data_IF_852396076929
#
_entry.id   IF_852396076929
#
_cell.length_a   1.000
_cell.length_b   1.000
_cell.length_c   1.000
_cell.angle_alpha   90.00
_cell.angle_beta   90.00
_cell.angle_gamma   90.00
#
_symmetry.space_group_name_H-M   'P 1'
#
loop_
_entity.id
_entity.type
_entity.pdbx_description
1 polymer ?
#
# COMPACT_ATOMS: atom_id res chain seq x y z
N UNK A 1 -13.06 -22.09 19.47
CA UNK A 1 -11.57 -21.82 18.82
C UNK A 1 -11.15 -20.10 19.65
N UNK A 2 -10.05 -20.23 20.48
CA UNK A 2 -9.99 -18.79 20.79
C UNK A 2 -9.50 -17.87 20.27
N UNK A 3 -10.35 -16.37 20.48
CA UNK A 3 -10.19 -15.28 19.83
C UNK A 3 -9.08 -14.59 19.99
N UNK A 4 -7.90 -14.74 19.67
CA UNK A 4 -6.88 -14.03 19.79
C UNK A 4 -6.57 -12.33 19.83
N UNK A 5 -6.74 -12.57 21.25
CA UNK A 5 -6.86 -10.94 21.10
C UNK A 5 -5.53 -10.21 20.83
N UNK A 6 -5.76 -9.32 19.40
CA UNK A 6 -4.45 -8.72 19.11
C UNK A 6 -4.35 -7.38 20.54
N UNK A 7 -2.87 -7.15 20.23
CA UNK A 7 -3.27 -6.04 21.54
C UNK A 7 -3.87 -5.19 20.72
N UNK A 8 -4.41 -3.76 21.95
CA UNK A 8 -4.73 -2.62 21.40
C UNK A 8 -3.75 -1.82 21.03
N UNK A 9 -3.56 -1.10 20.21
CA UNK A 9 -2.90 0.26 19.78
C UNK A 9 -3.03 1.16 20.61
N UNK A 10 -1.41 1.52 21.19
CA UNK A 10 -1.47 2.08 22.17
C UNK A 10 -1.82 4.18 21.73
N UNK A 11 -2.43 4.69 22.29
CA UNK A 11 -3.22 5.73 22.02
C UNK A 11 -1.73 7.08 21.19
N UNK A 12 -0.72 6.39 22.28
CA UNK A 12 0.32 7.34 21.74
C UNK A 12 1.21 6.77 19.86
N UNK A 13 0.47 5.99 19.56
CA UNK A 13 0.96 4.70 18.71
C UNK A 13 2.29 4.25 18.59
N UNK A 14 2.97 4.14 17.21
CA UNK A 14 4.44 3.61 17.25
C UNK A 14 5.25 4.80 16.52
N UNK A 15 5.59 5.89 17.15
CA UNK A 15 6.11 6.98 17.19
C UNK A 15 7.77 6.76 16.57
N UNK A 16 8.51 5.34 17.07
CA UNK A 16 9.65 5.21 17.24
C UNK A 16 9.74 3.63 15.85
N UNK A 17 8.59 3.23 15.13
CA UNK A 17 8.67 2.40 14.20
C UNK A 17 9.00 3.07 12.78
N UNK A 18 10.57 2.29 12.18
CA UNK A 18 11.44 2.85 11.30
C UNK A 18 10.02 2.09 10.01
N UNK A 19 10.73 0.79 10.57
CA UNK A 19 10.58 0.00 9.34
C UNK A 19 9.69 -1.34 9.67
N UNK A 20 9.00 -1.80 8.89
CA UNK A 20 8.03 -3.27 9.42
C UNK A 20 7.98 -4.12 8.39
N UNK A 21 8.31 -5.26 8.94
CA UNK A 21 8.08 -6.62 8.13
C UNK A 21 7.36 -6.85 8.75
N UNK A 22 5.94 -7.81 7.71
CA UNK A 22 5.25 -8.69 7.65
C UNK A 22 5.06 -9.99 6.73
N UNK A 23 4.73 -10.89 7.51
CA UNK A 23 4.58 -12.12 6.69
C UNK A 23 3.64 -13.01 7.56
N UNK A 24 3.01 -13.86 6.69
CA UNK A 24 2.02 -14.79 6.86
C UNK A 24 1.97 -15.88 6.23
N UNK A 25 2.03 -17.05 6.31
CA UNK A 25 2.08 -18.03 5.74
C UNK A 25 1.25 -19.23 5.93
N UNK A 26 -0.04 -18.60 6.56
CA UNK A 26 -0.84 -19.85 6.64
C UNK A 26 -2.00 -19.18 5.95
N UNK A 27 -1.91 -18.06 5.43
CA UNK A 27 -3.64 -17.53 5.07
C UNK A 27 -3.14 -16.98 3.50
N UNK A 28 -3.58 -18.56 2.65
CA UNK A 28 -3.64 -18.01 0.98
C UNK A 28 -4.70 -17.90 0.07
N UNK A 29 -6.21 -17.65 0.95
CA UNK A 29 -7.55 -17.18 0.30
C UNK A 29 -7.31 -15.90 0.70
N UNK A 30 -6.92 -15.13 1.77
CA UNK A 30 -7.20 -13.92 2.01
C UNK A 30 -6.10 -13.54 3.23
N UNK A 31 -6.31 -12.33 3.17
CA UNK A 31 -5.69 -11.16 4.58
C UNK A 31 -5.81 -11.76 5.98
N UNK A 32 -5.52 -11.97 6.09
CA UNK A 32 -5.33 -12.50 7.73
C UNK A 32 -5.82 -11.59 8.76
N UNK A 33 -6.31 -11.95 10.19
CA UNK A 33 -6.64 -10.61 11.22
C UNK A 33 -5.31 -10.22 11.79
N UNK A 34 -4.35 -11.02 11.80
CA UNK A 34 -3.21 -10.34 12.23
C UNK A 34 -2.29 -9.57 10.89
N UNK A 35 -2.31 -9.97 9.80
CA UNK A 35 -2.74 -8.21 8.59
C UNK A 35 -3.54 -7.68 8.53
N UNK A 36 -4.39 -7.00 9.11
CA UNK A 36 -5.52 -6.19 9.01
C UNK A 36 -4.70 -5.68 10.33
N UNK A 37 -4.86 -6.05 11.46
CA UNK A 37 -4.04 -5.41 12.54
C UNK A 37 -2.62 -4.55 12.18
N UNK A 38 -1.70 -5.46 11.68
CA UNK A 38 -0.34 -4.89 11.30
C UNK A 38 -0.82 -3.96 10.61
N UNK A 39 -1.84 -3.56 9.43
CA UNK A 39 -2.01 -2.18 8.89
C UNK A 39 -2.81 -0.77 9.98
N UNK A 40 -4.06 -1.50 10.72
CA UNK A 40 -4.02 -0.32 11.68
C UNK A 40 -3.07 0.05 12.47
N UNK A 41 -1.86 -0.58 13.22
CA UNK A 41 -0.63 -0.55 13.42
C UNK A 41 0.26 0.22 12.54
N UNK A 42 0.39 0.34 11.51
CA UNK A 42 1.28 0.91 10.38
C UNK A 42 0.42 2.46 10.53
N UNK A 43 -0.95 2.51 10.43
CA UNK A 43 -1.56 3.86 10.77
C UNK A 43 -1.03 5.10 11.98
N UNK A 44 -0.99 4.26 12.74
CA UNK A 44 0.33 4.81 14.25
C UNK A 44 1.12 5.25 14.26
N UNK A 45 1.99 4.44 12.77
CA UNK A 45 3.42 5.31 13.04
C UNK A 45 3.31 6.22 12.05
N UNK A 46 3.90 7.26 12.17
CA UNK A 46 3.51 8.67 11.83
C UNK A 46 5.21 8.60 10.58
N UNK A 47 6.35 8.01 11.22
CA UNK A 47 7.95 8.09 10.71
C UNK A 47 7.98 6.96 10.08
N UNK A 48 7.06 6.34 10.17
CA UNK A 48 7.53 4.65 8.76
C UNK A 48 8.20 5.15 8.15
N UNK A 49 9.08 4.31 7.52
CA UNK A 49 9.81 4.77 6.09
C UNK A 49 10.78 3.30 5.05
N UNK A 50 9.64 2.58 5.69
CA UNK A 50 10.01 1.02 5.07
C UNK A 50 8.33 0.32 5.17
N UNK A 51 7.91 -0.80 4.45
CA UNK A 51 7.07 -1.27 4.89
C UNK A 51 6.92 -2.36 3.90
N UNK A 52 7.14 -3.76 3.84
CA UNK A 52 7.24 -4.94 3.74
C UNK A 52 6.09 -5.65 3.74
N UNK A 53 5.11 -6.24 2.84
CA UNK A 53 4.33 -7.48 3.09
C UNK A 53 4.62 -8.43 2.38
N UNK A 54 4.95 -9.73 3.34
CA UNK A 54 5.56 -10.88 2.65
C UNK A 54 4.07 -11.55 2.77
N UNK A 55 2.89 -10.84 2.90
CA UNK A 55 1.42 -11.52 2.23
C UNK A 55 0.36 -10.70 1.54
N UNK A 56 -0.46 -11.35 1.11
CA UNK A 56 -1.61 -10.44 0.87
C UNK A 56 -1.87 -9.38 1.44
N UNK A 57 -1.43 -8.37 1.10
CA UNK A 57 -2.17 -6.93 1.69
C UNK A 57 -3.51 -6.84 2.05
N UNK A 58 -4.08 -6.69 3.14
CA UNK A 58 -4.87 -6.78 3.81
C UNK A 58 -5.52 -4.76 2.96
N UNK A 59 -7.06 -4.50 2.87
CA UNK A 59 -7.26 -3.49 2.40
C UNK A 59 -6.92 -2.59 2.40
N UNK A 60 -6.09 -1.46 2.10
CA UNK A 60 -6.01 -0.10 2.74
C UNK A 60 -6.98 1.15 2.37
N UNK A 61 -8.01 0.77 2.04
CA UNK A 61 -9.21 1.67 1.95
C UNK A 61 -10.27 1.82 3.80
N UNK A 62 -9.88 3.15 4.09
CA UNK A 62 -9.82 3.49 5.40
C UNK A 62 -11.03 4.70 5.14
N UNK A 63 -11.87 4.89 6.34
CA UNK A 63 -12.52 5.92 6.02
C UNK A 63 -11.70 7.48 6.52
N UNK A 64 -10.81 7.48 7.68
CA UNK A 64 -10.12 8.32 7.55
C UNK A 64 -8.86 8.37 6.49
N UNK A 65 -8.62 7.46 5.44
CA UNK A 65 -7.56 7.83 5.09
C UNK A 65 -6.07 6.92 5.12
N UNK A 66 -5.24 6.56 4.54
CA UNK A 66 -3.85 6.38 4.92
C UNK A 66 -3.31 7.57 4.63
N UNK A 67 -2.27 8.11 5.48
CA UNK A 67 -0.88 9.12 5.18
C UNK A 67 0.07 8.51 6.33
N UNK A 68 1.32 8.00 4.67
CA UNK A 68 2.57 7.93 5.54
C UNK A 68 3.32 9.20 4.97
N UNK A 69 3.31 9.95 5.32
CA UNK A 69 4.09 11.03 5.16
C UNK A 69 5.72 10.96 4.83
N UNK A 70 6.19 10.25 5.57
CA UNK A 70 7.91 9.69 5.45
C UNK A 70 7.88 8.35 5.02
N UNK A 71 6.84 7.62 4.07
CA UNK A 71 7.38 6.44 3.95
C UNK A 71 8.00 6.54 2.39
N UNK A 72 9.15 5.50 1.81
CA UNK A 72 10.35 5.61 1.32
C UNK A 72 10.11 4.71 0.30
N UNK A 73 10.03 3.44 1.15
CA UNK A 73 9.89 2.03 0.50
C UNK A 73 8.71 1.54 0.59
N UNK A 74 7.72 0.73 -0.53
CA UNK A 74 6.79 -0.06 -0.13
C UNK A 74 6.90 -1.40 -0.77
N UNK A 75 6.71 -2.00 -0.62
CA UNK A 75 6.90 -3.81 -0.74
C UNK A 75 5.69 -4.79 -0.29
N UNK A 76 4.98 -4.99 -1.72
CA UNK A 76 3.88 -6.44 -1.71
C UNK A 76 4.05 -7.33 -2.55
N UNK A 77 4.92 -8.36 -1.92
CA UNK A 77 5.59 -9.39 -2.84
C UNK A 77 4.37 -10.22 -3.13
N UNK A 78 3.48 -10.96 -2.02
CA UNK A 78 2.33 -11.77 -2.26
C UNK A 78 0.70 -11.33 -2.66
N UNK A 79 0.86 -9.95 -3.03
CA UNK A 79 -0.33 -9.63 -3.34
C UNK A 79 -0.94 -8.30 -3.19
N UNK A 80 -1.43 -7.09 -3.84
CA UNK A 80 -2.08 -6.19 -3.72
C UNK A 80 -3.49 -5.61 -4.29
N UNK A 81 -4.23 -4.98 -3.71
CA UNK A 81 -5.28 -4.96 -4.71
C UNK A 81 -5.21 -3.48 -5.17
N UNK A 82 -5.56 -3.13 -6.73
CA UNK A 82 -4.89 -2.49 -7.68
C UNK A 82 -5.73 -0.81 -7.46
N UNK A 83 -6.63 -1.17 -6.60
CA UNK A 83 -7.25 0.48 -5.59
C UNK A 83 -6.00 0.45 -4.17
N UNK A 84 -5.90 -0.18 -3.38
CA UNK A 84 -4.91 -0.28 -2.74
C UNK A 84 -3.82 0.65 -2.89
N UNK A 85 -2.74 -0.14 -4.73
CA UNK A 85 -1.80 0.60 -5.02
C UNK A 85 -2.41 2.25 -5.14
N UNK A 86 -3.05 2.20 -6.04
CA UNK A 86 -3.33 4.04 -5.84
C UNK A 86 -3.55 4.40 -4.47
N UNK A 87 -4.08 4.52 -3.20
CA UNK A 87 -3.98 4.74 -2.34
C UNK A 87 -2.71 4.88 -2.04
N UNK A 88 -1.54 3.78 -1.92
CA UNK A 88 -0.20 4.09 -1.45
C UNK A 88 0.85 5.37 -2.35
N UNK A 89 0.18 5.32 -3.60
CA UNK A 89 0.48 6.29 -4.30
C UNK A 89 0.20 7.74 -4.20
N UNK A 90 -0.93 7.98 -3.64
CA UNK A 90 -1.29 9.32 -3.09
C UNK A 90 -1.08 9.35 -2.27
N UNK A 91 -0.99 8.63 -1.16
CA UNK A 91 -0.72 8.64 0.33
C UNK A 91 0.56 8.49 0.72
N UNK A 92 1.54 8.39 0.28
CA UNK A 92 3.09 8.78 0.40
C UNK A 92 3.64 9.27 -0.48
N UNK A 93 4.18 10.76 0.16
CA UNK A 93 4.34 11.69 -0.81
C UNK A 93 5.67 11.73 -0.90
N UNK A 94 6.30 10.67 0.09
CA UNK A 94 7.98 10.99 -0.12
C UNK A 94 8.56 9.21 -0.59
N UNK A 95 7.81 8.78 -1.43
CA UNK A 95 8.28 7.62 -1.74
C UNK A 95 9.02 7.42 -3.19
N UNK A 96 9.98 6.54 -2.51
CA UNK A 96 10.80 6.34 -3.37
C UNK A 96 11.41 5.43 -4.12
N UNK A 97 10.84 3.70 -3.27
CA UNK A 97 10.97 2.67 -4.26
C UNK A 97 8.98 2.01 -4.06
N UNK A 98 8.60 1.60 -5.05
CA UNK A 98 7.51 0.69 -5.24
C UNK A 98 8.09 -0.26 -5.59
N UNK A 99 7.35 -1.48 -4.99
CA UNK A 99 7.16 -2.81 -5.40
C UNK A 99 6.15 -3.99 -4.97
N UNK A 100 5.52 -4.26 -5.81
CA UNK A 100 4.04 -4.60 -5.84
C UNK A 100 3.73 -5.61 -6.79
N UNK A 101 2.92 -7.04 -6.53
CA UNK A 101 2.39 -8.15 -7.18
C UNK A 101 1.01 -7.47 -7.11
N UNK A 102 0.27 -7.11 -8.13
CA UNK A 102 -1.42 -7.79 -7.89
C UNK A 102 -2.16 -8.64 -7.55
N UNK A 103 -2.87 -8.82 -6.67
CA UNK A 103 -3.41 -9.82 -6.53
C UNK A 103 -4.44 -10.15 -7.72
N UNK A 104 -4.26 -11.06 -8.08
CA UNK A 104 -5.10 -11.77 -9.23
C UNK A 104 -5.81 -12.50 -8.89
N UNK A 105 -6.07 -13.38 -7.58
CA UNK A 105 -7.06 -14.27 -7.19
C UNK A 105 -8.78 -13.59 -6.69
N UNK A 106 -8.53 -12.40 -7.24
CA UNK A 106 -10.06 -12.04 -6.39
C UNK A 106 -10.15 -10.74 -7.66
N UNK A 107 -11.20 -11.19 -8.57
CA UNK A 107 -12.30 -10.22 -9.78
C UNK A 107 -12.79 -9.25 -8.95
N UNK A 108 -12.07 -7.80 -8.50
CA UNK A 108 -12.76 -6.85 -7.68
C UNK A 108 -12.44 -5.61 -8.83
N UNK A 109 -13.80 -5.69 -9.04
CA UNK A 109 -14.11 -4.19 -9.63
C UNK A 109 -13.19 -2.55 -9.48
N UNK A 110 -12.66 -2.21 -9.91
CA UNK A 110 -11.81 -0.67 -9.87
C UNK A 110 -12.59 0.18 -9.11
N UNK A 111 -12.79 0.48 -8.41
CA UNK A 111 -13.60 1.59 -7.72
C UNK A 111 -13.30 2.91 -7.36
N UNK A 112 -11.78 3.29 -7.46
CA UNK A 112 -11.08 4.72 -7.05
C UNK A 112 -11.69 5.54 -8.35
N UNK A 113 -12.40 6.25 -7.91
CA UNK A 113 -11.96 7.55 -8.94
C UNK A 113 -10.96 8.78 -8.82
N UNK A 114 -10.05 8.87 -9.42
CA UNK A 114 -8.55 9.55 -9.52
C UNK A 114 -9.42 10.83 -9.81
N UNK A 115 -9.62 11.29 -7.98
CA UNK A 115 -9.89 12.91 -8.10
C UNK A 115 -8.69 13.66 -7.86
N UNK A 116 -7.48 12.96 -7.41
CA UNK A 116 -6.70 13.69 -7.11
C UNK A 116 -5.44 13.65 -8.00
N UNK A 117 -4.46 14.77 -8.44
CA UNK A 117 -3.79 14.22 -9.12
C UNK A 117 -2.24 13.30 -8.22
N UNK A 118 -1.86 12.35 -8.79
CA UNK A 118 -0.79 11.45 -7.92
C UNK A 118 0.69 11.87 -7.85
N UNK A 119 1.22 12.70 -6.78
CA UNK A 119 2.19 13.47 -6.64
C UNK A 119 3.08 12.49 -7.01
N UNK A 120 4.47 11.66 -7.32
CA UNK A 120 5.37 11.10 -7.10
C UNK A 120 7.18 11.66 -7.12
N UNK A 121 7.00 13.21 -6.97
CA UNK A 121 8.45 13.52 -7.50
C UNK A 121 9.55 12.87 -7.19
N UNK A 122 9.34 12.21 -5.89
CA UNK A 122 10.82 11.17 -5.78
C UNK A 122 10.64 9.71 -5.71
N UNK A 123 9.51 9.44 -6.56
CA UNK A 123 9.84 7.83 -6.61
C UNK A 123 10.67 7.46 -8.01
N UNK A 124 11.81 6.90 -7.65
CA UNK A 124 13.07 6.62 -8.50
C UNK A 124 12.66 5.07 -9.03
N UNK A 125 12.09 4.61 -8.12
CA UNK A 125 12.02 2.51 -8.70
C UNK A 125 10.29 2.44 -8.74
N UNK A 126 9.56 2.04 -9.86
CA UNK A 126 8.22 1.31 -9.90
C UNK A 126 8.51 -0.42 -10.17
N UNK A 127 7.68 -0.71 -9.88
CA UNK A 127 7.61 -2.56 -10.18
C UNK A 127 6.21 -2.64 -10.16
N UNK A 128 5.95 -3.58 -11.08
CA UNK A 128 4.60 -3.72 -11.13
C UNK A 128 4.54 -5.25 -11.58
N UNK A 129 4.26 -6.29 -10.60
CA UNK A 129 4.03 -7.70 -11.29
C UNK A 129 2.50 -8.32 -11.24
N UNK A 130 2.34 -9.36 -11.89
CA UNK A 130 1.04 -10.18 -12.08
C UNK A 130 -0.08 -9.02 -12.81
N UNK A 131 -0.03 -7.93 -13.67
CA UNK A 131 -1.17 -7.30 -13.74
C UNK A 131 -1.76 -7.95 -14.75
N UNK A 132 -3.41 -7.67 -14.57
CA UNK A 132 -4.20 -8.38 -15.65
C UNK A 132 -4.68 -7.35 -17.27
N UNK A 133 -4.97 -7.78 -18.18
CA UNK A 133 -5.02 -7.50 -18.96
C UNK A 133 -6.01 -6.25 -19.47
N UNK A 134 -7.11 -6.23 -18.33
CA UNK A 134 -8.02 -5.33 -17.87
C UNK A 134 -7.44 -4.06 -17.03
N UNK A 135 -6.47 -4.46 -16.02
CA UNK A 135 -5.90 -3.06 -15.34
C UNK A 135 -4.91 -2.34 -15.95
N UNK A 136 -3.85 -2.69 -16.96
CA UNK A 136 -3.12 -2.36 -17.87
C UNK A 136 -3.43 -0.44 -18.27
N UNK A 137 -4.46 -0.59 -18.41
CA UNK A 137 -5.31 1.09 -19.51
C UNK A 137 -5.41 1.60 -17.80
N UNK A 138 -5.54 1.21 -16.76
CA UNK A 138 -6.46 1.57 -15.77
C UNK A 138 -4.78 2.49 -14.92
N UNK A 139 -3.73 1.43 -14.57
CA UNK A 139 -2.66 1.89 -14.04
C UNK A 139 -1.90 2.76 -15.16
N UNK A 140 -1.98 2.52 -16.24
CA UNK A 140 -1.10 3.49 -17.55
C UNK A 140 -2.28 4.91 -17.15
N UNK A 141 -3.39 4.91 -17.38
CA UNK A 141 -4.07 6.39 -16.96
C UNK A 141 -3.85 6.87 -15.69
N UNK A 142 -3.65 6.24 -14.81
CA UNK A 142 -3.45 6.57 -13.35
C UNK A 142 -2.01 7.16 -12.91
N UNK A 143 -0.72 6.53 -13.53
CA UNK A 143 0.38 6.73 -13.93
C UNK A 143 0.45 7.64 -15.17
N UNK A 144 -0.36 8.21 -15.83
CA UNK A 144 0.42 9.54 -17.07
C UNK A 144 0.45 10.29 -15.64
N UNK A 145 1.87 10.48 -15.59
CA UNK A 145 2.50 11.79 -14.59
C UNK A 145 2.03 13.10 -16.05
N UNK A 146 1.94 14.32 -14.97
CA UNK A 146 2.60 15.64 -15.52
C UNK A 146 3.65 15.23 -15.94
N UNK A 147 4.26 14.94 -16.96
CA UNK A 147 5.74 15.72 -17.34
C UNK A 147 5.88 16.78 -17.06
N UNK A 148 6.27 17.05 -15.87
CA UNK A 148 6.79 18.22 -15.52
C UNK A 148 8.05 19.07 -16.78
N UNK A 149 7.45 20.36 -16.80
CA UNK A 149 7.62 20.89 -18.64
C UNK A 149 8.60 21.93 -17.52
N UNK A 150 9.56 21.37 -17.26
CA UNK A 150 11.08 21.78 -16.81
C UNK A 150 12.05 21.95 -17.58
N UNK A 151 11.77 22.09 -18.67
CA UNK A 151 13.07 22.37 -19.51
C UNK A 151 13.03 24.08 -19.77
N UNK A 152 13.93 24.88 -18.82
CA UNK A 152 14.10 25.96 -18.89
C UNK A 152 15.68 26.05 -18.71
#
# INVERSE_FOLDING_TARGET
MAAKFFPVIPPSGAPNLIEAYFSDWHHQDGASEAAKWMVEFLKAAPNIRHVEFNTLVPSLKTPDGVLWAHLRVFEAQNGMQIDDLFIVLMSCPSLETLDVNLDTRVDDPYTLELEKEICLEKLQTLTLACIRQDQLPIILNGSIFPLSNDFR
#
